data_IF_439078085914
#
_entry.id   IF_439078085914
#
_cell.length_a   1.000
_cell.length_b   1.000
_cell.length_c   1.000
_cell.angle_alpha   90.00
_cell.angle_beta   90.00
_cell.angle_gamma   90.00
#
_symmetry.space_group_name_H-M   'P 1'
#
loop_
_entity.id
_entity.type
_entity.pdbx_description
1 polymer ?
#
# COMPACT_ATOMS: atom_id res chain seq x y z
N UNK A 1 2.75 19.58 -6.51
CA UNK A 1 1.81 18.53 -5.79
C UNK A 1 1.67 17.54 -6.82
N UNK A 2 0.69 17.77 -8.16
CA UNK A 2 0.41 16.65 -8.87
C UNK A 2 1.83 16.04 -9.31
N UNK A 3 3.21 16.13 -9.74
CA UNK A 3 4.67 15.26 -9.82
C UNK A 3 4.93 14.07 -8.60
N UNK A 4 4.21 14.49 -7.33
CA UNK A 4 4.67 13.26 -6.36
C UNK A 4 3.67 12.09 -6.13
N UNK A 5 2.07 12.71 -6.75
CA UNK A 5 1.24 11.79 -6.89
C UNK A 5 1.16 10.82 -7.97
N UNK A 6 1.90 11.47 -9.31
CA UNK A 6 2.21 10.17 -10.09
C UNK A 6 3.04 9.28 -10.02
N UNK A 7 4.49 9.50 -9.43
CA UNK A 7 5.49 9.04 -8.77
C UNK A 7 4.77 7.96 -7.84
N UNK A 8 4.14 7.96 -6.85
CA UNK A 8 3.43 7.17 -6.17
C UNK A 8 2.75 5.99 -6.94
N UNK A 9 1.87 6.75 -7.79
CA UNK A 9 1.11 5.62 -8.79
C UNK A 9 1.87 4.59 -9.60
N UNK A 10 2.73 5.27 -10.19
CA UNK A 10 3.86 4.36 -11.10
C UNK A 10 4.46 3.38 -10.34
N UNK A 11 4.96 3.86 -8.79
CA UNK A 11 5.41 2.79 -8.17
C UNK A 11 4.36 1.88 -7.82
N UNK A 12 3.39 2.30 -7.17
CA UNK A 12 2.26 1.17 -6.37
C UNK A 12 1.95 -0.05 -8.03
N UNK A 13 1.42 0.87 -9.18
CA UNK A 13 1.29 -0.13 -10.58
C UNK A 13 2.46 -1.12 -10.98
N UNK A 14 4.07 -0.45 -11.13
CA UNK A 14 5.05 -0.96 -10.79
C UNK A 14 4.89 -2.49 -9.88
N UNK A 15 4.88 -2.50 -8.68
CA UNK A 15 5.27 -3.32 -7.49
C UNK A 15 4.08 -4.27 -7.84
N UNK A 16 2.80 -4.08 -8.06
CA UNK A 16 1.92 -5.30 -8.54
C UNK A 16 2.26 -5.88 -9.88
N UNK A 17 2.56 -5.52 -10.49
CA UNK A 17 2.80 -6.18 -12.30
C UNK A 17 4.18 -7.11 -11.56
N UNK A 18 5.50 -6.36 -10.94
CA UNK A 18 6.80 -7.59 -9.97
C UNK A 18 6.53 -8.84 -9.84
N UNK A 19 5.44 -8.51 -8.78
CA UNK A 19 4.75 -9.21 -7.77
C UNK A 19 4.01 -10.55 -8.53
N UNK A 20 3.47 -9.72 -9.75
CA UNK A 20 2.49 -10.79 -10.19
C UNK A 20 3.11 -11.47 -11.53
N UNK A 21 4.00 -11.22 -11.87
CA UNK A 21 5.02 -11.34 -13.26
C UNK A 21 6.15 -12.53 -12.22
N UNK A 22 6.44 -12.28 -11.00
CA UNK A 22 7.24 -13.24 -10.59
C UNK A 22 6.36 -14.58 -9.86
N UNK A 23 5.52 -14.54 -10.08
CA UNK A 23 4.70 -15.69 -9.56
C UNK A 23 4.20 -16.40 -10.78
N UNK A 24 4.29 -15.99 -11.91
CA UNK A 24 3.94 -16.19 -12.88
C UNK A 24 4.80 -16.79 -14.21
N UNK A 25 6.03 -16.24 -13.87
CA UNK A 25 7.42 -16.40 -14.46
C UNK A 25 7.42 -17.31 -15.38
N UNK A 26 7.30 -18.59 -14.68
CA UNK A 26 7.37 -19.89 -15.13
C UNK A 26 6.36 -20.49 -16.80
N UNK A 27 5.29 -19.56 -16.73
CA UNK A 27 4.02 -19.71 -17.33
C UNK A 27 4.58 -19.12 -18.44
N UNK A 28 3.77 -19.44 -20.03
CA UNK A 28 3.36 -19.03 -21.60
C UNK A 28 3.54 -18.13 -21.47
N UNK A 29 3.70 -17.01 -22.04
CA UNK A 29 3.25 -15.30 -22.17
C UNK A 29 1.55 -14.85 -22.47
N UNK A 30 0.60 -16.07 -23.21
CA UNK A 30 -0.28 -15.64 -22.85
C UNK A 30 -1.39 -15.94 -21.48
N UNK A 31 -0.77 -16.97 -20.88
CA UNK A 31 -1.19 -17.09 -19.31
C UNK A 31 -0.59 -15.82 -18.49
N UNK A 32 0.68 -15.08 -18.74
CA UNK A 32 1.41 -14.13 -17.88
C UNK A 32 0.49 -12.84 -18.00
N UNK A 33 -0.22 -12.37 -19.63
CA UNK A 33 -0.84 -11.81 -19.94
C UNK A 33 -2.00 -11.21 -19.44
N UNK A 34 -2.92 -12.92 -19.50
CA UNK A 34 -4.26 -12.77 -19.30
C UNK A 34 -4.22 -12.39 -17.17
N UNK A 35 -3.43 -13.23 -16.76
CA UNK A 35 -3.08 -13.13 -15.29
C UNK A 35 -3.14 -11.04 -15.16
N UNK A 36 -1.98 -10.67 -15.47
CA UNK A 36 -1.65 -9.63 -15.22
C UNK A 36 -2.78 -8.55 -15.42
N UNK A 37 -3.29 -8.67 -16.61
CA UNK A 37 -4.72 -7.73 -17.05
C UNK A 37 -5.37 -8.14 -16.17
N UNK A 38 -5.85 -8.90 -15.53
CA UNK A 38 -7.20 -9.84 -14.84
C UNK A 38 -6.48 -9.32 -13.55
N UNK A 39 -5.62 -9.06 -13.16
CA UNK A 39 -4.97 -8.35 -11.69
C UNK A 39 -5.26 -7.10 -11.58
N UNK A 40 -4.85 -6.73 -12.66
CA UNK A 40 -4.83 -5.37 -12.78
C UNK A 40 -6.07 -4.76 -12.83
N UNK A 41 -7.41 -5.00 -13.87
CA UNK A 41 -8.77 -4.93 -13.74
C UNK A 41 -9.22 -5.28 -12.24
N UNK A 42 -9.09 -5.91 -11.66
CA UNK A 42 -9.59 -6.47 -10.05
C UNK A 42 -9.26 -5.44 -9.18
N UNK A 43 -7.68 -5.02 -8.62
CA UNK A 43 -7.36 -4.09 -8.22
C UNK A 43 -7.72 -2.81 -8.50
N UNK A 44 -8.07 -2.35 -9.51
CA UNK A 44 -8.47 -1.07 -10.20
C UNK A 44 -10.03 -0.60 -9.35
N UNK A 45 -10.94 -1.45 -10.06
CA UNK A 45 -11.94 -1.78 -9.26
C UNK A 45 -12.25 -2.12 -8.27
N UNK A 46 -11.72 -2.83 -7.34
CA UNK A 46 -11.61 -3.20 -5.92
C UNK A 46 -11.05 -2.02 -4.81
N UNK A 47 -10.12 -1.41 -5.62
CA UNK A 47 -9.83 -0.35 -4.23
C UNK A 47 -10.15 0.95 -4.65
N UNK A 48 -10.55 1.17 -5.90
CA UNK A 48 -11.37 2.58 -5.91
C UNK A 48 -12.91 2.37 -5.45
N UNK A 49 -13.59 1.05 -5.93
CA UNK A 49 -14.67 0.92 -4.80
C UNK A 49 -14.69 0.30 -3.75
N UNK A 50 -13.60 0.35 -3.12
CA UNK A 50 -13.40 0.17 -1.68
C UNK A 50 -13.42 1.64 -1.14
N UNK A 51 -12.53 2.24 -1.97
CA UNK A 51 -12.59 3.89 -1.38
C UNK A 51 -14.01 4.66 -1.65
N UNK A 52 -14.65 4.66 -2.93
CA UNK A 52 -15.63 4.91 -2.59
C UNK A 52 -17.19 4.47 -1.56
N UNK A 53 -16.56 3.25 -1.11
CA UNK A 53 -17.80 2.30 -0.63
C UNK A 53 -17.34 3.11 1.14
N UNK A 54 -15.89 3.58 1.32
CA UNK A 54 -15.89 4.35 2.79
C UNK A 54 -16.64 5.64 2.36
N UNK A 55 -16.27 6.44 1.36
CA UNK A 55 -16.50 7.89 1.30
C UNK A 55 -18.35 7.90 1.31
N UNK A 56 -18.86 6.94 0.86
CA UNK A 56 -20.14 6.59 0.64
C UNK A 56 -20.70 6.60 2.13
N UNK A 57 -19.94 5.80 3.06
CA UNK A 57 -20.61 5.95 4.31
C UNK A 57 -20.09 6.80 5.01
N UNK A 58 -19.56 8.08 5.07
CA UNK A 58 -19.38 9.24 5.58
C UNK A 58 -20.73 10.03 5.07
N UNK A 59 -20.51 10.50 3.85
CA UNK A 59 -21.85 10.94 3.14
C UNK A 59 -23.67 10.23 3.65
N UNK A 60 -23.52 9.03 4.11
CA UNK A 60 -24.57 8.02 5.25
C UNK A 60 -24.91 8.70 6.16
N UNK A 61 -23.55 8.78 6.38
CA UNK A 61 -23.29 9.21 8.19
C UNK A 61 -23.77 10.72 8.10
N UNK A 62 -23.54 11.79 7.67
CA UNK A 62 -24.34 13.16 7.55
C UNK A 62 -25.58 12.91 6.76
N UNK A 63 -26.34 12.44 5.90
CA UNK A 63 -27.60 12.01 5.45
C UNK A 63 -28.51 11.70 6.58
N UNK A 64 -27.87 10.52 7.92
CA UNK A 64 -28.44 9.69 8.94
C UNK A 64 -28.62 10.80 9.84
N UNK A 65 -27.53 11.68 10.26
CA UNK A 65 -27.46 12.54 11.27
C UNK A 65 -28.38 13.89 11.43
N UNK A 66 -28.91 13.93 10.19
CA UNK A 66 -29.91 15.34 9.88
C UNK A 66 -31.50 14.72 9.65
N UNK A 67 -31.65 13.75 9.71
CA UNK A 67 -33.37 12.92 10.18
C UNK A 67 -33.24 12.94 11.29
N UNK A 68 -34.98 13.56 11.35
CA UNK A 68 -35.80 13.73 12.45
C UNK A 68 -35.99 12.54 13.80
N UNK A 69 -35.43 11.17 13.58
CA UNK A 69 -35.25 10.32 14.57
C UNK A 69 -34.09 10.51 15.30
N UNK A 70 -33.88 10.68 16.50
CA UNK A 70 -32.99 10.71 17.80
C UNK A 70 -31.85 9.42 17.55
N UNK A 71 -32.56 7.93 17.33
CA UNK A 71 -31.89 6.61 17.23
C UNK A 71 -30.75 6.80 15.34
N UNK A 72 -31.45 7.46 14.92
CA UNK A 72 -30.59 7.78 12.98
C UNK A 72 -29.73 9.20 13.71
N UNK A 73 -30.21 9.56 14.41
CA UNK A 73 -29.35 11.11 14.19
C UNK A 73 -28.06 10.27 15.40
N UNK A 74 -28.11 9.60 16.48
CA UNK A 74 -26.92 9.10 17.04
C UNK A 74 -25.90 8.21 15.94
N UNK A 75 -26.55 7.34 15.07
CA UNK A 75 -25.82 6.08 14.50
C UNK A 75 -25.61 7.51 13.48
N UNK A 76 -26.09 8.53 12.75
CA UNK A 76 -25.15 9.18 11.97
C UNK A 76 -23.64 9.99 12.47
N UNK A 77 -24.14 10.11 13.58
CA UNK A 77 -23.01 11.15 13.96
C UNK A 77 -22.08 10.01 14.86
N UNK A 78 -22.51 8.57 15.05
CA UNK A 78 -21.24 7.39 15.78
C UNK A 78 -20.79 7.36 14.47
N UNK A 79 -21.45 7.10 13.17
CA UNK A 79 -20.23 6.94 11.72
C UNK A 79 -19.71 8.10 11.50
N UNK A 80 -20.13 9.08 11.62
CA UNK A 80 -18.96 10.20 11.44
C UNK A 80 -18.08 10.47 12.44
N UNK A 81 -18.38 10.02 13.74
CA UNK A 81 -17.01 9.90 14.47
C UNK A 81 -16.39 8.65 14.34
N UNK A 82 -16.23 7.58 13.87
CA UNK A 82 -15.25 6.83 13.20
C UNK A 82 -14.60 7.09 12.03
N UNK A 83 -15.44 7.65 11.19
CA UNK A 83 -14.69 8.15 9.39
C UNK A 83 -13.17 8.52 9.86
N UNK A 84 -12.86 9.16 10.47
CA UNK A 84 -11.36 10.16 11.11
C UNK A 84 -10.59 8.92 11.38
N UNK A 85 -10.85 7.96 12.00
CA UNK A 85 -10.31 6.97 12.44
C UNK A 85 -9.93 5.70 11.58
N UNK A 86 -11.24 5.68 10.88
CA UNK A 86 -10.88 4.48 9.90
C UNK A 86 -9.83 5.31 9.05
N UNK A 87 -9.79 6.22 8.54
CA UNK A 87 -9.08 6.96 7.24
C UNK A 87 -7.83 6.81 7.78
N UNK A 88 -7.20 7.30 9.28
CA UNK A 88 -6.12 6.90 9.85
C UNK A 88 -5.52 5.49 9.89
N UNK A 89 -6.42 4.60 10.32
CA UNK A 89 -5.77 3.27 10.46
C UNK A 89 -5.62 2.75 8.48
N UNK A 90 -5.93 3.28 7.62
CA UNK A 90 -6.00 2.99 6.77
C UNK A 90 -4.42 3.32 6.12
N UNK A 91 -4.27 4.64 6.46
CA UNK A 91 -3.08 5.25 6.24
C UNK A 91 -1.92 4.79 6.72
N UNK A 92 -1.93 3.93 8.32
CA UNK A 92 -1.27 3.23 8.99
C UNK A 92 -0.77 1.96 8.23
N UNK A 93 -1.80 1.31 8.20
CA UNK A 93 -2.10 -0.35 7.46
C UNK A 93 -1.55 0.17 5.95
N UNK A 94 -2.05 1.00 5.28
CA UNK A 94 -1.25 1.13 3.48
C UNK A 94 0.52 1.48 3.92
N UNK A 95 0.18 2.57 4.65
CA UNK A 95 1.92 2.69 4.91
C UNK A 95 2.70 1.45 5.37
N UNK A 96 2.28 0.63 6.21
CA UNK A 96 2.78 -0.78 6.60
C UNK A 96 2.89 -2.04 5.56
N UNK A 97 2.19 -1.87 4.53
CA UNK A 97 1.85 -2.87 3.66
C UNK A 97 2.71 -2.36 2.72
N UNK A 98 2.86 -1.15 2.16
CA UNK A 98 4.16 -0.56 1.18
C UNK A 98 5.56 -1.17 1.87
N UNK A 99 5.64 -1.05 3.30
CA UNK A 99 7.31 -1.48 3.50
C UNK A 99 7.13 -2.85 3.64
N UNK A 100 6.14 -4.06 4.00
CA UNK A 100 6.36 -5.55 3.27
C UNK A 100 6.41 -5.99 2.17
N UNK A 101 5.52 -5.07 1.21
CA UNK A 101 5.91 -5.32 0.20
C UNK A 101 6.98 -5.02 -1.05
N UNK A 102 7.28 -4.10 -0.70
CA UNK A 102 8.69 -3.45 -0.98
C UNK A 102 9.52 -3.82 -0.57
N UNK A 103 9.66 -4.73 0.83
CA UNK A 103 10.87 -5.01 1.41
C UNK A 103 11.20 -7.04 1.03
N UNK A 104 9.77 -7.27 0.56
CA UNK A 104 9.36 -8.75 0.06
C UNK A 104 10.03 -8.77 -1.09
N UNK A 105 9.75 -7.39 -2.66
CA UNK A 105 10.34 -7.49 -3.51
C UNK A 105 12.31 -7.77 -3.40
N UNK A 106 12.47 -6.66 -2.59
CA UNK A 106 14.38 -6.95 -1.95
C UNK A 106 14.84 -8.20 -1.42
N UNK A 107 13.90 -8.60 -0.94
CA UNK A 107 14.89 -10.35 -0.16
C UNK A 107 14.90 -11.11 -1.58
N UNK A 108 13.47 -11.37 -2.51
CA UNK A 108 13.18 -12.30 -3.16
C UNK A 108 14.20 -11.78 -4.29
N UNK A 109 14.37 -10.67 -4.51
CA UNK A 109 15.45 -10.10 -5.48
C UNK A 109 16.82 -10.09 -5.27
N UNK A 110 17.20 -10.57 -4.09
CA UNK A 110 18.32 -10.59 -3.18
C UNK A 110 18.71 -11.78 -3.21
N UNK A 111 19.87 -12.84 -3.72
CA UNK A 111 20.06 -14.35 -3.85
C UNK A 111 20.16 -14.52 -1.88
N UNK A 112 21.34 -13.52 -1.44
CA UNK A 112 21.65 -13.76 -0.32
C UNK A 112 20.50 -13.52 0.94
N UNK A 113 19.73 -12.56 0.98
CA UNK A 113 18.79 -12.43 1.43
C UNK A 113 17.56 -13.44 1.48
N UNK A 114 17.52 -14.23 0.09
CA UNK A 114 16.42 -15.07 0.24
C UNK A 114 16.89 -16.47 0.73
N UNK A 115 18.11 -16.82 0.60
CA UNK A 115 18.82 -17.96 1.69
C UNK A 115 18.24 -17.97 2.77
N UNK A 116 18.30 -16.79 3.21
CA UNK A 116 18.24 -16.56 4.50
C UNK A 116 16.83 -16.62 4.92
N UNK A 117 15.84 -16.73 4.72
CA UNK A 117 14.85 -16.34 4.65
C UNK A 117 14.05 -17.73 3.87
N UNK A 118 14.64 -18.70 3.54
CA UNK A 118 13.73 -19.60 2.83
C UNK A 118 13.38 -20.86 3.59
N UNK A 119 14.51 -20.91 4.71
CA UNK A 119 13.90 -22.00 5.89
C UNK A 119 12.80 -21.31 7.28
N UNK A 120 12.59 -19.86 6.84
CA UNK A 120 11.70 -19.31 7.90
C UNK A 120 10.50 -19.36 7.13
N UNK A 121 9.28 -20.07 7.79
CA UNK A 121 7.72 -20.04 7.28
C UNK A 121 7.10 -19.05 7.94
N UNK A 122 6.20 -18.19 7.15
CA UNK A 122 4.75 -17.53 8.58
C UNK A 122 5.16 -16.43 8.70
N UNK A 123 4.68 -15.91 9.86
CA UNK A 123 5.08 -15.01 10.53
C UNK A 123 6.14 -14.06 11.03
N UNK A 124 7.05 -15.32 10.28
CA UNK A 124 8.68 -14.57 10.68
C UNK A 124 9.34 -14.07 8.98
N UNK A 125 8.56 -15.05 8.25
CA UNK A 125 9.00 -14.07 6.72
C UNK A 125 8.64 -12.85 6.90
N UNK A 126 7.54 -12.40 6.99
CA UNK A 126 6.42 -11.39 6.55
C UNK A 126 7.57 -10.43 7.52
N UNK A 127 7.91 -11.14 8.93
CA UNK A 127 8.78 -9.58 10.08
C UNK A 127 9.84 -9.08 9.44
N UNK A 128 10.71 -10.24 8.38
CA UNK A 128 12.37 -9.79 8.16
C UNK A 128 12.43 -9.43 6.51
N UNK A 129 10.79 -9.17 5.97
CA UNK A 129 10.70 -8.54 5.03
C UNK A 129 9.75 -7.25 5.12
N UNK A 130 9.52 -6.99 6.26
CA UNK A 130 8.77 -5.62 6.56
C UNK A 130 10.23 -5.14 7.17
N UNK A 131 11.27 -5.72 8.17
CA UNK A 131 12.22 -5.11 8.51
C UNK A 131 13.34 -4.69 7.77
N UNK A 132 13.12 -5.40 6.14
CA UNK A 132 14.30 -4.87 5.28
C UNK A 132 13.91 -4.22 4.50
N UNK A 133 12.50 -4.27 4.52
CA UNK A 133 11.80 -2.73 3.57
C UNK A 133 12.03 -1.78 4.44
N UNK A 134 11.97 -1.49 5.92
CA UNK A 134 12.22 -0.51 7.02
C UNK A 134 13.35 0.21 6.88
N UNK A 135 14.33 -1.00 6.87
CA UNK A 135 15.39 -0.30 6.93
C UNK A 135 16.47 -0.18 5.34
N UNK A 136 15.42 -0.64 4.41
CA UNK A 136 16.32 -0.26 3.09
C UNK A 136 15.62 1.39 2.97
N UNK A 137 14.58 1.39 2.93
CA UNK A 137 13.72 2.87 3.37
C UNK A 137 14.23 4.08 4.19
N UNK A 138 14.80 3.36 5.01
CA UNK A 138 15.44 4.42 6.43
C UNK A 138 16.42 4.82 5.68
N UNK A 139 17.76 3.88 5.08
CA UNK A 139 18.87 4.05 4.33
C UNK A 139 19.34 4.90 3.26
N UNK A 140 17.79 4.82 2.39
CA UNK A 140 17.62 5.68 1.14
C UNK A 140 17.40 7.13 1.91
N UNK A 141 16.30 7.39 2.57
CA UNK A 141 15.46 8.71 3.49
C UNK A 141 17.12 9.40 3.98
N UNK A 142 18.13 8.67 4.37
CA UNK A 142 19.18 8.99 5.02
C UNK A 142 20.31 9.44 4.10
N UNK A 143 20.41 8.66 3.29
CA UNK A 143 21.33 9.21 2.00
C UNK A 143 21.10 10.30 1.11
N UNK A 144 19.99 10.25 0.58
CA UNK A 144 19.18 11.21 0.09
C UNK A 144 19.06 12.97 0.94
N UNK A 145 18.84 12.66 2.56
CA UNK A 145 18.81 13.69 3.14
C UNK A 145 20.22 14.40 3.22
N UNK A 146 21.12 13.25 3.27
CA UNK A 146 22.73 13.92 3.10
C UNK A 146 23.02 14.67 1.86
N UNK A 147 22.72 13.99 0.97
CA UNK A 147 23.42 14.71 -0.21
C UNK A 147 22.46 15.65 -0.30
N UNK A 148 21.21 15.98 0.04
CA UNK A 148 20.63 17.43 -0.10
C UNK A 148 21.55 18.21 0.87
N UNK A 149 21.43 18.27 2.03
CA UNK A 149 22.68 18.77 2.76
C UNK A 149 24.15 19.12 2.24
N UNK A 150 24.59 18.34 1.63
CA UNK A 150 25.89 18.67 0.86
C UNK A 150 25.46 19.60 -0.30
N UNK A 151 24.41 19.21 -1.06
CA UNK A 151 24.11 19.95 -2.18
C UNK A 151 23.87 21.64 -1.73
N UNK A 152 22.72 22.15 -0.48
CA UNK A 152 22.55 23.07 0.24
C UNK A 152 23.97 23.87 0.14
N UNK A 153 25.09 23.10 0.97
CA UNK A 153 26.31 23.75 1.08
C UNK A 153 27.20 24.37 0.59
N UNK A 154 26.88 24.18 -1.00
CA UNK A 154 27.17 24.36 -2.34
C UNK A 154 27.11 25.57 -3.14
N UNK A 155 25.34 26.16 -2.42
CA UNK A 155 24.65 26.94 -3.30
C UNK A 155 25.07 28.02 -2.20
#
# INVERSE_FOLDING_TARGET
KIRGAIRTDIILSAEIIVITLGTVADQPFSKQALVLTAIATIMTVGVYGFVAGIVKLDDLGLALSKRPSAALQGLGKAILAGAPWLMKGLSVAGTAAMFLVGGGILVHGIPWLHHITEPMAGALSMLIEALTGIVCGAVIVGVVELVKRLRRKKS
#
